data_IF_399753145892
#
_entry.id   IF_399753145892
#
_cell.length_a   1.000
_cell.length_b   1.000
_cell.length_c   1.000
_cell.angle_alpha   90.00
_cell.angle_beta   90.00
_cell.angle_gamma   90.00
#
_symmetry.space_group_name_H-M   'P 1'
#
loop_
_entity.id
_entity.type
_entity.pdbx_description
1 polymer ?
#
# COMPACT_ATOMS: atom_id res chain seq x y z
N UNK A 1 10.47 -4.63 -12.65
CA UNK A 1 11.24 -5.73 -13.23
C UNK A 1 13.02 -5.48 -13.47
N UNK A 2 13.02 -4.25 -14.27
CA UNK A 2 14.31 -3.49 -14.67
C UNK A 2 15.23 -2.98 -13.49
N UNK A 3 14.65 -2.72 -11.87
CA UNK A 3 15.54 -2.58 -11.01
C UNK A 3 15.89 -3.69 -10.31
N UNK A 4 15.40 -5.23 -10.31
CA UNK A 4 15.81 -6.44 -10.42
C UNK A 4 17.05 -6.59 -10.97
N UNK A 5 16.68 -6.31 -12.69
CA UNK A 5 18.22 -6.79 -13.10
C UNK A 5 19.42 -6.04 -12.24
N UNK A 6 19.33 -5.09 -12.55
CA UNK A 6 20.27 -3.90 -11.55
C UNK A 6 20.84 -4.53 -10.63
N UNK A 7 20.37 -5.15 -9.82
CA UNK A 7 20.79 -6.24 -8.83
C UNK A 7 21.24 -7.64 -9.07
N UNK A 8 19.91 -8.26 -9.45
CA UNK A 8 19.71 -9.61 -8.77
C UNK A 8 20.76 -10.58 -10.91
N UNK A 9 20.55 -9.43 -11.42
CA UNK A 9 21.51 -9.98 -12.79
C UNK A 9 19.90 -10.15 -13.25
N UNK A 10 20.06 -11.48 -14.06
CA UNK A 10 18.67 -12.15 -14.69
C UNK A 10 17.83 -12.83 -13.58
N UNK A 11 16.42 -11.86 -13.54
CA UNK A 11 15.78 -12.10 -12.53
C UNK A 11 14.59 -13.59 -13.30
N UNK A 12 14.65 -14.67 -12.54
CA UNK A 12 13.09 -15.26 -12.33
C UNK A 12 12.42 -14.50 -11.65
N UNK A 13 11.24 -14.48 -12.30
CA UNK A 13 10.00 -14.01 -12.27
C UNK A 13 9.03 -15.07 -12.34
N UNK A 14 7.97 -15.37 -11.24
CA UNK A 14 6.66 -15.91 -10.99
C UNK A 14 5.55 -15.29 -11.78
N UNK A 15 5.39 -15.99 -12.45
CA UNK A 15 3.89 -15.62 -13.12
C UNK A 15 2.44 -15.83 -11.98
N UNK A 16 1.89 -15.17 -11.98
CA UNK A 16 1.02 -14.74 -11.21
C UNK A 16 0.21 -16.20 -10.07
N UNK A 17 0.45 -16.63 -8.95
CA UNK A 17 0.52 -17.44 -8.38
C UNK A 17 -0.59 -17.30 -7.91
N UNK A 18 -1.97 -19.09 -7.99
CA UNK A 18 -2.82 -18.78 -7.05
C UNK A 18 -2.72 -18.53 -5.94
N UNK A 19 -3.63 -17.77 -5.71
CA UNK A 19 -3.80 -18.03 -3.94
C UNK A 19 -3.36 -19.00 -3.12
N UNK A 20 -3.62 -20.13 -3.18
CA UNK A 20 -3.84 -21.20 -2.87
C UNK A 20 -2.00 -21.60 -2.67
N UNK A 21 -1.42 -21.61 -3.88
CA UNK A 21 0.04 -21.94 -4.32
C UNK A 21 0.97 -20.79 -3.88
N UNK A 22 0.53 -19.93 -3.19
CA UNK A 22 1.40 -18.49 -2.52
C UNK A 22 2.28 -19.44 -1.25
N UNK A 23 1.29 -19.75 -0.56
CA UNK A 23 2.25 -20.85 0.22
C UNK A 23 3.21 -21.27 0.63
N UNK A 24 2.97 -22.21 -0.84
CA UNK A 24 3.64 -23.15 -1.38
C UNK A 24 5.22 -22.41 -1.66
N UNK A 25 5.21 -21.69 -2.52
CA UNK A 25 6.11 -20.52 -2.82
C UNK A 25 6.89 -20.00 -2.27
N UNK A 26 6.58 -19.37 -0.98
CA UNK A 26 6.35 -18.34 -0.07
C UNK A 26 7.52 -19.38 1.19
N UNK A 27 7.28 -20.70 1.47
CA UNK A 27 8.10 -22.02 2.06
C UNK A 27 9.53 -22.28 0.94
N UNK A 28 8.90 -21.89 -0.21
CA UNK A 28 10.04 -22.65 -1.05
C UNK A 28 11.52 -21.17 -0.77
N UNK A 29 10.76 -20.32 -1.19
CA UNK A 29 11.50 -18.84 -1.32
C UNK A 29 12.03 -19.03 -0.03
N UNK A 30 11.97 -18.76 1.31
CA UNK A 30 11.86 -18.93 2.67
C UNK A 30 13.49 -20.03 3.22
N UNK A 31 13.32 -21.28 2.64
CA UNK A 31 13.67 -22.32 2.41
C UNK A 31 15.44 -22.33 1.75
N UNK A 32 15.14 -21.39 0.16
CA UNK A 32 16.03 -21.08 -0.92
C UNK A 32 16.67 -20.00 -0.08
N UNK A 33 16.18 -19.41 0.88
CA UNK A 33 16.69 -17.63 1.02
C UNK A 33 16.83 -16.49 0.03
N UNK A 34 15.90 -16.71 -0.70
CA UNK A 34 15.59 -15.72 -1.90
C UNK A 34 15.68 -14.17 -1.82
N UNK A 35 16.50 -13.41 -2.14
CA UNK A 35 16.58 -11.99 -1.81
C UNK A 35 15.41 -11.55 -2.10
N UNK A 36 14.53 -11.96 -3.16
CA UNK A 36 13.30 -11.33 -3.80
C UNK A 36 12.02 -12.09 -3.97
N UNK A 37 11.45 -11.74 -4.30
CA UNK A 37 9.96 -12.66 -4.71
C UNK A 37 8.97 -11.91 -5.06
N UNK A 38 8.99 -11.93 -6.69
CA UNK A 38 8.05 -11.30 -7.52
C UNK A 38 7.05 -11.97 -7.91
N UNK A 39 5.76 -10.84 -7.90
CA UNK A 39 4.34 -11.49 -8.54
C UNK A 39 4.59 -10.23 -9.59
N UNK A 40 4.33 -10.87 -10.67
CA UNK A 40 4.05 -10.08 -11.84
C UNK A 40 2.39 -10.27 -12.31
N UNK A 41 1.59 -9.23 -12.93
CA UNK A 41 0.53 -9.05 -13.21
C UNK A 41 -0.36 -9.96 -12.41
N UNK A 42 -0.43 -9.45 -11.12
CA UNK A 42 -1.66 -9.81 -10.09
C UNK A 42 -2.77 -9.16 -10.31
N UNK A 43 -4.14 -9.85 -10.53
CA UNK A 43 -5.31 -9.56 -10.55
C UNK A 43 -6.16 -8.60 -9.64
N UNK A 44 -7.40 -8.79 -9.94
CA UNK A 44 -8.07 -7.23 -8.86
C UNK A 44 -7.89 -7.12 -7.39
N UNK A 45 -7.54 -8.20 -6.67
CA UNK A 45 -6.65 -8.17 -5.27
C UNK A 45 -5.70 -8.76 -4.93
N UNK A 46 -5.09 -8.51 -3.68
CA UNK A 46 -4.32 -9.47 -2.87
C UNK A 46 -4.75 -9.20 -1.10
N UNK A 47 -5.16 -10.44 -0.88
CA UNK A 47 -5.83 -10.70 0.60
C UNK A 47 -4.62 -12.38 0.67
N UNK A 48 -3.65 -12.10 1.66
CA UNK A 48 -3.12 -13.54 2.29
C UNK A 48 -2.41 -13.06 3.56
N UNK A 49 -2.67 -13.68 4.49
CA UNK A 49 -2.56 -14.27 6.03
C UNK A 49 -1.11 -14.68 6.09
N UNK A 50 -0.80 -15.70 5.18
CA UNK A 50 0.94 -15.76 4.65
C UNK A 50 1.77 -14.58 4.62
N UNK A 51 1.62 -14.33 3.33
CA UNK A 51 2.25 -13.44 2.65
C UNK A 51 2.38 -12.12 3.79
N UNK A 52 1.10 -11.63 4.38
CA UNK A 52 1.30 -10.86 5.85
C UNK A 52 2.55 -10.65 7.25
N UNK A 53 2.40 -12.32 7.19
CA UNK A 53 2.98 -13.31 8.07
C UNK A 53 4.72 -13.07 7.63
N UNK A 54 4.64 -13.25 6.18
CA UNK A 54 6.08 -13.74 5.91
C UNK A 54 6.65 -12.33 5.18
N UNK A 55 6.16 -11.26 5.27
CA UNK A 55 7.05 -9.86 4.97
C UNK A 55 6.87 -8.96 6.46
N UNK A 56 6.36 -9.37 7.69
CA UNK A 56 6.99 -8.47 8.91
C UNK A 56 7.71 -9.47 9.50
N UNK A 57 7.53 -10.46 9.62
CA UNK A 57 8.58 -11.37 10.77
C UNK A 57 9.98 -11.49 10.42
N UNK A 58 11.01 -11.76 11.21
CA UNK A 58 12.47 -11.73 10.77
C UNK A 58 12.57 -13.20 10.71
N UNK A 59 11.67 -14.14 11.07
CA UNK A 59 12.07 -15.23 10.81
C UNK A 59 10.66 -16.03 10.22
N UNK A 60 10.96 -17.07 9.30
CA UNK A 60 9.54 -17.54 9.25
C UNK A 60 9.47 -19.24 9.07
N UNK A 61 8.51 -19.89 9.85
CA UNK A 61 8.79 -21.46 9.56
C UNK A 61 8.54 -21.74 7.93
N UNK A 62 8.68 -22.33 7.74
CA UNK A 62 8.76 -23.17 6.44
C UNK A 62 8.52 -24.42 6.96
N UNK A 63 7.16 -24.77 5.65
CA UNK A 63 6.73 -25.97 5.50
C UNK A 63 7.86 -26.89 4.55
N UNK A 64 8.86 -28.49 4.96
CA UNK A 64 9.22 -28.86 4.22
C UNK A 64 8.05 -30.26 3.34
N UNK A 65 8.05 -30.26 1.95
CA UNK A 65 6.99 -30.76 1.52
C UNK A 65 7.36 -32.51 1.39
N UNK A 66 6.19 -33.26 1.53
CA UNK A 66 6.48 -34.77 2.34
C UNK A 66 6.91 -35.13 3.07
N UNK A 67 7.34 -34.44 4.18
CA UNK A 67 7.88 -34.95 5.19
C UNK A 67 6.97 -34.40 6.75
N UNK A 68 6.25 -32.80 6.36
CA UNK A 68 5.26 -32.61 7.54
C UNK A 68 6.12 -31.99 8.20
N UNK A 69 7.88 -31.60 8.46
CA UNK A 69 8.10 -31.36 8.93
C UNK A 69 8.14 -29.56 8.50
N UNK A 70 8.40 -28.47 10.11
CA UNK A 70 9.14 -27.10 10.25
C UNK A 70 10.21 -27.21 9.96
N UNK A 71 10.59 -25.96 9.45
CA UNK A 71 12.24 -25.51 9.42
C UNK A 71 12.05 -24.02 9.77
N UNK A 72 12.84 -23.26 10.48
CA UNK A 72 12.84 -22.25 10.54
C UNK A 72 13.98 -21.08 9.76
N UNK A 73 13.39 -20.69 8.95
CA UNK A 73 14.19 -19.75 7.86
C UNK A 73 14.05 -18.38 8.48
N UNK A 74 15.54 -17.42 7.98
CA UNK A 74 15.44 -16.22 8.36
C UNK A 74 14.39 -15.38 7.45
N UNK A 75 13.91 -14.39 7.60
CA UNK A 75 13.42 -13.68 6.26
C UNK A 75 13.91 -12.57 5.44
N UNK A 76 14.65 -13.10 4.73
CA UNK A 76 15.75 -12.41 4.06
C UNK A 76 15.10 -11.50 2.58
N UNK A 77 14.02 -11.64 2.54
CA UNK A 77 13.30 -11.76 1.16
C UNK A 77 12.38 -10.51 0.96
N UNK A 78 12.78 -9.72 -0.14
CA UNK A 78 11.97 -8.77 -0.94
C UNK A 78 10.39 -8.64 -1.75
N UNK A 79 9.38 -8.51 -0.98
CA UNK A 79 8.66 -8.83 -1.71
C UNK A 79 8.25 -7.53 -3.17
N UNK A 80 7.73 -8.00 -3.61
CA UNK A 80 7.12 -7.27 -5.13
C UNK A 80 5.96 -7.87 -5.59
N UNK A 81 5.10 -7.10 -6.02
CA UNK A 81 3.71 -6.99 -6.94
C UNK A 81 3.05 -5.96 -7.26
N UNK A 82 3.16 -6.32 -8.88
CA UNK A 82 2.75 -5.41 -9.71
C UNK A 82 1.37 -5.71 -10.52
N UNK A 83 0.48 -4.96 -10.54
CA UNK A 83 -0.85 -5.16 -11.66
C UNK A 83 -1.41 -3.96 -11.47
N UNK A 84 -3.03 -4.07 -12.50
CA UNK A 84 -3.23 -2.60 -13.04
C UNK A 84 -4.42 -2.52 -11.87
N UNK A 85 -4.73 -1.21 -11.13
CA UNK A 85 -5.19 -0.80 -10.22
C UNK A 85 -5.72 -2.13 -8.99
N UNK A 86 -4.41 -2.70 -8.18
CA UNK A 86 -4.27 -3.78 -7.47
C UNK A 86 -5.01 -3.22 -6.27
N UNK A 87 -5.74 -4.17 -5.90
CA UNK A 87 -6.43 -3.77 -4.58
C UNK A 87 -5.89 -4.70 -3.67
N UNK A 88 -5.54 -3.83 -1.91
CA UNK A 88 -4.99 -4.61 -1.26
C UNK A 88 -6.14 -4.69 -0.04
N UNK A 89 -5.48 -5.68 0.93
CA UNK A 89 -6.21 -5.44 2.34
C UNK A 89 -5.26 -4.61 2.81
N UNK A 90 -5.82 -4.44 3.99
CA UNK A 90 -5.95 -2.83 4.89
C UNK A 90 -5.19 -3.26 5.11
N UNK A 91 -4.44 -4.55 5.86
CA UNK A 91 -3.12 -4.93 6.49
C UNK A 91 -1.86 -5.16 5.88
N UNK A 92 -2.19 -5.50 4.15
CA UNK A 92 -0.61 -5.17 3.70
C UNK A 92 -0.83 -4.42 3.27
N UNK A 93 -1.95 -3.17 2.62
CA UNK A 93 -1.67 -1.15 2.65
C UNK A 93 -0.37 -0.72 3.84
N UNK A 94 -0.57 -0.98 4.90
CA UNK A 94 -0.07 -1.04 5.94
C UNK A 94 1.68 -1.24 5.97
N UNK A 95 2.01 -2.41 5.59
CA UNK A 95 2.78 -3.11 5.06
C UNK A 95 3.95 -2.90 4.01
N UNK A 96 3.57 -2.31 2.95
CA UNK A 96 4.11 -2.07 1.78
C UNK A 96 3.88 -0.98 1.03
N UNK A 97 4.87 -0.62 0.24
CA UNK A 97 5.11 0.66 -0.20
C UNK A 97 4.72 0.65 -1.72
N UNK A 98 3.11 1.32 -1.79
CA UNK A 98 2.86 1.18 -2.86
C UNK A 98 3.08 2.58 -3.98
N UNK A 99 3.84 2.37 -4.80
CA UNK A 99 3.77 2.80 -6.30
C UNK A 99 2.52 2.76 -7.32
N UNK A 100 2.38 4.03 -7.69
CA UNK A 100 1.61 4.10 -8.67
C UNK A 100 2.46 4.73 -9.84
N UNK A 101 2.22 4.05 -11.13
CA UNK A 101 2.92 4.27 -12.40
C UNK A 101 1.92 4.67 -12.75
N UNK A 102 1.72 6.27 -13.26
CA UNK A 102 0.54 7.28 -14.29
C UNK A 102 1.15 7.45 -15.47
N UNK A 103 0.52 7.42 -16.53
CA UNK A 103 1.24 7.69 -17.30
C UNK A 103 -0.12 7.70 -18.06
N UNK A 104 -0.07 9.28 -18.71
CA UNK A 104 -1.45 10.06 -19.27
C UNK A 104 -1.66 9.74 -20.35
N UNK A 105 -0.86 9.11 -21.34
CA UNK A 105 -0.76 9.08 -22.64
C UNK A 105 -1.28 7.20 -23.07
N UNK A 106 -1.82 7.15 -23.83
CA UNK A 106 -2.12 5.22 -24.06
C UNK A 106 -1.12 4.64 -24.87
N UNK A 107 -0.79 3.72 -23.79
CA UNK A 107 0.49 2.78 -24.36
C UNK A 107 0.69 2.28 -25.68
N UNK A 108 -0.23 2.86 -26.61
CA UNK A 108 -0.33 2.74 -28.12
C UNK A 108 0.36 3.70 -28.88
N UNK A 109 0.29 4.64 -28.11
CA UNK A 109 0.48 5.88 -28.60
C UNK A 109 1.68 6.50 -28.50
N UNK A 110 2.23 5.98 -27.41
CA UNK A 110 3.66 6.08 -27.28
C UNK A 110 4.62 6.27 -27.62
N UNK A 111 5.30 6.92 -28.14
CA UNK A 111 6.58 7.33 -28.91
C UNK A 111 7.63 7.31 -28.03
N UNK A 112 9.01 6.57 -27.57
CA UNK A 112 10.59 6.46 -26.89
C UNK A 112 11.25 6.38 -27.87
N UNK A 113 12.01 7.22 -27.84
CA UNK A 113 13.05 7.84 -28.17
C UNK A 113 14.44 6.82 -28.81
N UNK A 114 14.29 5.88 -26.82
CA UNK A 114 14.87 4.60 -26.45
C UNK A 114 13.79 3.71 -25.73
N UNK A 115 13.92 2.51 -26.45
CA UNK A 115 13.17 1.76 -26.12
C UNK A 115 14.26 0.63 -25.05
N UNK A 116 13.76 0.73 -23.89
CA UNK A 116 14.40 -0.42 -22.45
C UNK A 116 13.94 -1.75 -22.91
N UNK A 117 14.81 -2.68 -23.84
CA UNK A 117 14.43 -4.13 -23.81
C UNK A 117 15.25 -5.03 -22.69
N UNK A 118 14.47 -6.22 -22.22
CA UNK A 118 15.48 -7.43 -21.30
C UNK A 118 16.34 -7.34 -21.88
N UNK A 119 17.07 -7.52 -22.95
CA UNK A 119 18.21 -8.16 -23.58
C UNK A 119 19.14 -6.90 -23.21
N UNK A 120 19.01 -5.94 -23.69
CA UNK A 120 19.64 -4.32 -22.81
C UNK A 120 19.84 -4.37 -21.43
N UNK A 121 18.54 -4.20 -20.66
CA UNK A 121 19.10 -4.58 -19.21
C UNK A 121 19.85 -5.34 -18.52
N UNK A 122 19.90 -6.75 -19.71
CA UNK A 122 20.83 -8.02 -19.21
C UNK A 122 22.29 -7.21 -19.76
N UNK A 123 22.87 -6.34 -20.51
CA UNK A 123 23.71 -6.16 -20.43
C UNK A 123 24.89 -5.99 -19.77
N UNK A 124 26.14 -6.25 -18.98
CA UNK A 124 27.02 -6.42 -18.70
C UNK A 124 27.58 -4.39 -17.99
N UNK A 125 27.43 -3.72 -19.32
CA UNK A 125 27.76 -2.32 -19.02
C UNK A 125 26.33 -1.33 -18.93
N UNK A 126 25.08 -2.16 -18.82
CA UNK A 126 23.86 -1.62 -18.72
C UNK A 126 23.92 -1.66 -17.28
N UNK A 127 24.00 -3.24 -16.48
CA UNK A 127 23.45 -3.21 -14.86
C UNK A 127 24.52 -2.72 -14.36
N UNK A 128 26.04 -2.60 -14.63
CA UNK A 128 27.26 -1.73 -14.81
C UNK A 128 26.38 -0.36 -13.76
N UNK A 129 26.13 0.20 -15.21
CA UNK A 129 26.20 1.88 -15.30
C UNK A 129 24.73 1.85 -13.53
N UNK A 130 23.82 1.10 -13.52
CA UNK A 130 22.86 1.05 -12.51
C UNK A 130 23.06 0.55 -10.75
N UNK A 131 23.78 -0.31 -11.11
CA UNK A 131 24.73 -0.68 -9.83
C UNK A 131 25.59 0.70 -9.43
N UNK A 132 26.30 1.68 -10.14
CA UNK A 132 27.23 2.61 -9.89
C UNK A 132 26.28 3.81 -9.57
N UNK A 133 25.38 4.11 -10.31
CA UNK A 133 23.75 4.87 -9.83
C UNK A 133 23.28 4.78 -8.43
N UNK A 134 23.26 3.14 -8.19
CA UNK A 134 22.83 3.01 -6.46
C UNK A 134 23.35 3.15 -5.83
N UNK A 135 25.05 2.81 -5.89
CA UNK A 135 26.08 3.44 -5.11
C UNK A 135 26.74 4.62 -4.71
N UNK A 136 26.14 5.51 -5.88
CA UNK A 136 26.40 7.00 -5.90
C UNK A 136 25.48 7.45 -4.34
N UNK A 137 24.12 7.01 -4.69
CA UNK A 137 23.25 7.51 -3.22
C UNK A 137 23.78 7.16 -1.77
N UNK A 138 24.60 5.73 -2.04
CA UNK A 138 24.95 5.34 -0.66
C UNK A 138 26.51 6.06 -0.31
N UNK A 139 27.49 6.29 -0.94
CA UNK A 139 28.42 6.43 -1.30
C UNK A 139 28.02 8.49 -0.33
N UNK A 140 27.04 9.13 -1.69
CA UNK A 140 26.81 10.33 -0.88
C UNK A 140 25.97 10.31 0.16
N UNK A 141 25.43 9.15 1.03
CA UNK A 141 24.96 9.15 2.32
C UNK A 141 26.31 9.19 3.39
N UNK A 142 27.16 8.25 3.04
CA UNK A 142 28.51 7.91 4.00
C UNK A 142 29.45 9.58 3.90
N UNK A 143 29.63 9.80 2.65
CA UNK A 143 30.47 11.14 2.56
C UNK A 143 29.99 12.66 3.56
N UNK A 144 28.58 12.55 3.61
CA UNK A 144 27.88 13.44 4.44
C UNK A 144 27.60 12.98 5.97
N UNK A 145 28.27 11.79 6.20
CA UNK A 145 28.56 11.05 7.73
C UNK A 145 27.55 10.88 8.33
N UNK A 146 26.66 9.93 7.18
CA UNK A 146 25.79 9.27 7.65
C UNK A 146 24.50 9.75 8.50
N UNK A 147 24.02 10.72 8.23
CA UNK A 147 23.15 11.52 8.44
C UNK A 147 21.59 10.78 8.58
N UNK A 148 20.88 10.76 9.75
CA UNK A 148 19.70 9.71 9.95
C UNK A 148 18.57 10.99 9.54
N UNK A 149 17.51 10.81 8.82
CA UNK A 149 16.40 11.31 8.43
C UNK A 149 15.10 11.10 9.51
N UNK A 150 14.86 12.03 10.17
CA UNK A 150 13.92 11.66 11.46
C UNK A 150 12.53 11.19 10.42
N UNK A 151 12.27 11.86 9.33
CA UNK A 151 11.02 11.63 8.71
C UNK A 151 10.76 10.62 7.66
N UNK A 152 11.80 9.60 7.88
CA UNK A 152 11.84 8.36 7.19
C UNK A 152 11.36 7.08 8.26
N UNK A 153 9.84 7.21 8.25
CA UNK A 153 9.63 5.98 9.13
C UNK A 153 8.41 5.23 7.81
N UNK A 154 8.69 3.61 8.84
CA UNK A 154 7.63 2.98 8.20
C UNK A 154 7.00 2.07 9.37
N UNK A 155 5.39 1.82 9.66
CA UNK A 155 5.46 1.39 10.85
C UNK A 155 5.85 -0.15 10.80
N UNK A 156 5.84 -0.80 9.34
CA UNK A 156 5.72 -2.24 9.65
C UNK A 156 7.62 -2.60 9.34
N UNK A 157 8.37 -1.76 9.06
CA UNK A 157 9.79 -1.51 8.59
C UNK A 157 10.68 -0.39 9.17
N UNK A 158 10.49 -0.15 10.40
CA UNK A 158 11.44 0.71 10.78
C UNK A 158 12.47 1.41 10.64
N UNK A 159 13.28 0.07 10.54
CA UNK A 159 14.82 -0.49 10.78
C UNK A 159 15.26 0.28 8.87
N UNK A 160 14.72 -0.69 8.30
CA UNK A 160 14.86 -0.71 6.74
C UNK A 160 14.45 0.58 6.29
N UNK A 161 13.32 1.47 6.84
CA UNK A 161 13.07 2.63 6.47
C UNK A 161 13.79 3.70 6.64
N UNK A 162 14.43 3.76 7.58
CA UNK A 162 15.73 4.76 8.40
C UNK A 162 16.74 4.83 7.78
N UNK A 163 17.48 3.53 7.20
CA UNK A 163 18.49 3.18 6.73
C UNK A 163 18.31 3.78 5.02
N UNK A 164 16.95 3.38 4.63
CA UNK A 164 16.80 3.92 2.90
C UNK A 164 16.30 5.24 2.52
N UNK A 165 15.27 5.44 4.11
CA UNK A 165 14.60 6.78 4.02
C UNK A 165 16.06 7.48 4.20
N UNK A 166 17.01 7.24 4.65
CA UNK A 166 17.98 8.09 5.15
C UNK A 166 19.28 8.50 3.80
N UNK A 167 19.02 7.31 3.35
CA UNK A 167 20.18 7.34 2.18
C UNK A 167 19.51 8.02 0.70
N UNK A 168 18.09 7.89 0.80
CA UNK A 168 17.38 8.92 -0.24
C UNK A 168 17.34 9.84 0.07
N UNK A 169 17.19 10.73 1.26
CA UNK A 169 17.21 12.01 1.70
C UNK A 169 18.76 12.99 1.62
N UNK A 170 19.72 12.38 2.21
CA UNK A 170 20.84 12.69 1.41
C UNK A 170 21.24 12.92 0.21
N UNK A 171 20.69 12.45 -0.71
CA UNK A 171 20.74 11.98 -2.49
C UNK A 171 19.91 12.74 -2.98
N UNK A 172 18.67 13.09 -2.61
CA UNK A 172 17.59 13.56 -2.77
C UNK A 172 16.98 14.37 -1.74
N UNK A 173 16.98 15.41 -0.84
CA UNK A 173 16.57 16.01 -0.06
C UNK A 173 15.19 16.49 0.00
N UNK A 174 14.33 16.42 -1.30
CA UNK A 174 13.16 16.93 -1.69
C UNK A 174 12.13 15.53 -1.31
N UNK A 175 12.53 14.05 -1.65
CA UNK A 175 11.95 12.94 -1.74
C UNK A 175 11.36 12.83 -0.31
N UNK A 176 10.49 12.07 -0.57
CA UNK A 176 9.48 11.49 0.47
C UNK A 176 8.97 10.29 0.18
N UNK A 177 9.91 9.27 0.68
CA UNK A 177 9.46 7.86 0.25
C UNK A 177 8.65 7.35 1.00
N UNK A 178 8.56 7.80 1.95
CA UNK A 178 7.42 7.47 2.76
C UNK A 178 6.07 7.74 2.85
N UNK A 179 5.92 9.00 2.64
CA UNK A 179 4.58 9.87 2.51
C UNK A 179 3.60 9.37 2.49
N UNK A 180 2.32 9.72 3.45
CA UNK A 180 0.99 9.06 2.98
C UNK A 180 0.53 9.27 1.54
N UNK A 181 -0.18 8.54 0.75
CA UNK A 181 -0.40 8.53 -0.82
C UNK A 181 -1.75 9.84 -0.85
N UNK A 182 -1.64 10.62 -1.84
CA UNK A 182 -2.27 11.71 -2.00
C UNK A 182 -4.23 10.53 -2.57
N UNK A 183 -5.23 10.82 -1.69
CA UNK A 183 -6.44 10.61 -2.30
C UNK A 183 -6.64 11.04 -3.17
N UNK A 184 -6.15 11.94 -3.96
CA UNK A 184 -6.49 12.46 -5.34
C UNK A 184 -6.46 11.34 -6.49
N UNK A 185 -5.19 10.39 -5.91
CA UNK A 185 -5.33 9.64 -7.44
C UNK A 185 -5.81 7.93 -6.82
N UNK A 186 -6.73 7.54 -6.46
CA UNK A 186 -7.50 6.14 -6.40
C UNK A 186 -6.98 5.28 -7.25
N UNK A 187 -5.96 4.89 -7.50
CA UNK A 187 -5.66 3.87 -8.15
C UNK A 187 -5.37 2.48 -7.37
N UNK A 188 -6.13 1.65 -6.67
CA UNK A 188 -5.71 0.52 -6.32
C UNK A 188 -5.00 1.08 -4.56
N UNK A 189 -4.49 -0.24 -3.99
CA UNK A 189 -4.52 -0.07 -2.58
C UNK A 189 -5.42 -0.67 -1.73
N UNK A 190 -5.77 0.00 -0.62
CA UNK A 190 -7.37 0.18 -0.11
C UNK A 190 -8.03 0.70 -0.41
N UNK A 191 -8.95 0.47 -1.71
CA UNK A 191 -9.31 1.41 -2.67
C UNK A 191 -11.04 1.90 -1.46
N UNK A 192 -11.40 0.39 -1.21
CA UNK A 192 -12.38 0.61 0.00
C UNK A 192 -12.24 1.66 0.71
N UNK A 193 -11.45 1.39 1.44
CA UNK A 193 -11.26 1.98 2.93
C UNK A 193 -10.71 3.51 2.84
N UNK A 194 -10.26 3.94 1.59
CA UNK A 194 -9.87 5.39 0.88
C UNK A 194 -10.93 5.72 0.80
N UNK A 195 -12.15 5.36 -0.36
CA UNK A 195 -13.39 5.78 -0.72
C UNK A 195 -14.35 6.26 0.67
N UNK A 196 -14.55 4.89 1.41
CA UNK A 196 -15.05 5.17 2.43
C UNK A 196 -14.24 6.39 3.46
N UNK A 197 -12.81 6.56 3.78
CA UNK A 197 -12.76 8.00 4.59
C UNK A 197 -12.80 9.06 3.96
N UNK A 198 -12.41 9.29 2.05
CA UNK A 198 -12.64 10.48 1.63
C UNK A 198 -14.26 10.71 1.66
N UNK A 199 -15.51 9.88 1.84
CA UNK A 199 -16.60 10.01 2.10
C UNK A 199 -17.07 11.01 3.41
N UNK A 200 -16.22 10.41 4.02
CA UNK A 200 -16.92 10.66 5.88
C UNK A 200 -15.87 12.13 5.82
N UNK A 201 -14.32 12.65 5.47
CA UNK A 201 -14.28 13.80 5.36
C UNK A 201 -14.92 14.55 4.48
N UNK A 202 -15.18 14.46 3.11
CA UNK A 202 -15.99 15.34 2.22
C UNK A 202 -17.57 15.63 3.10
N UNK A 203 -17.92 14.80 3.48
CA UNK A 203 -19.46 14.81 4.28
C UNK A 203 -19.04 15.97 5.11
N UNK A 204 -17.99 15.93 5.82
CA UNK A 204 -17.51 16.95 7.22
C UNK A 204 -17.13 18.07 6.70
N UNK A 205 -16.08 18.51 5.72
CA UNK A 205 -15.67 19.32 5.05
C UNK A 205 -16.83 20.33 5.21
N UNK A 206 -18.18 19.99 4.58
CA UNK A 206 -19.60 20.78 4.13
C UNK A 206 -19.74 20.62 5.49
N UNK A 207 -19.94 20.42 6.36
CA UNK A 207 -20.68 21.06 7.27
C UNK A 207 -19.84 22.10 8.09
N UNK A 208 -19.08 22.43 7.60
CA UNK A 208 -18.02 23.68 8.26
C UNK A 208 -17.67 23.70 9.82
N UNK A 209 -17.60 22.87 9.94
CA UNK A 209 -17.73 22.86 11.95
C UNK A 209 -19.05 22.42 12.53
N UNK A 210 -19.96 22.65 12.22
CA UNK A 210 -21.46 21.88 12.68
C UNK A 210 -21.41 20.75 12.87
N UNK A 211 -21.68 19.74 14.38
CA UNK A 211 -21.65 18.59 14.35
C UNK A 211 -23.31 18.24 14.12
N UNK A 212 -23.42 17.09 13.33
CA UNK A 212 -24.97 16.81 12.83
C UNK A 212 -24.56 15.34 12.81
N UNK A 213 -26.12 14.91 12.61
CA UNK A 213 -26.16 13.50 12.57
C UNK A 213 -27.06 12.80 11.76
N UNK A 214 -26.48 11.53 11.14
CA UNK A 214 -26.50 10.97 9.64
C UNK A 214 -26.89 9.75 9.78
N UNK A 215 -28.21 8.76 8.87
CA UNK A 215 -28.46 7.45 8.98
C UNK A 215 -27.87 7.17 8.40
N UNK A 216 -27.45 5.68 8.34
CA UNK A 216 -27.22 4.76 6.97
C UNK A 216 -27.01 5.19 5.33
N UNK A 217 -28.44 5.25 5.32
CA UNK A 217 -28.67 5.66 3.89
C UNK A 217 -28.27 6.97 3.32
N UNK A 218 -28.15 7.94 4.20
CA UNK A 218 -27.40 9.41 3.79
C UNK A 218 -25.75 8.86 2.88
N UNK A 219 -25.23 8.15 3.73
CA UNK A 219 -23.82 7.72 3.39
C UNK A 219 -23.99 7.00 2.05
N UNK A 220 -25.04 5.78 1.65
CA UNK A 220 -25.28 5.71 0.81
C UNK A 220 -25.16 6.77 -0.89
N UNK A 221 -26.40 7.45 -0.13
CA UNK A 221 -26.93 8.40 -1.25
C UNK A 221 -25.66 9.00 -1.67
N UNK A 222 -24.76 9.64 -0.80
CA UNK A 222 -23.74 10.03 -0.65
C UNK A 222 -22.38 9.85 -1.99
N UNK A 223 -22.35 8.63 -1.62
CA UNK A 223 -21.50 7.50 -2.21
C UNK A 223 -21.73 7.35 -3.70
N UNK A 224 -23.25 6.90 -3.87
CA UNK A 224 -23.74 7.19 -4.90
C UNK A 224 -23.35 8.58 -5.72
N UNK A 225 -23.35 9.85 -5.20
CA UNK A 225 -23.02 11.06 -5.72
C UNK A 225 -22.29 11.49 -6.30
N UNK A 226 -21.21 10.93 -5.64
CA UNK A 226 -19.61 11.15 -5.74
C UNK A 226 -19.13 9.80 -6.10
N UNK A 227 -19.52 8.75 -6.94
CA UNK A 227 -18.90 8.12 -7.47
C UNK A 227 -18.30 6.75 -7.12
N UNK A 228 -18.47 7.11 -5.40
CA UNK A 228 -17.54 6.02 -4.67
C UNK A 228 -18.24 4.94 -4.59
N UNK A 229 -19.55 4.46 -4.80
CA UNK A 229 -20.05 3.60 -4.23
C UNK A 229 -19.89 1.75 -4.79
N UNK A 230 -19.51 2.24 -6.29
CA UNK A 230 -18.19 0.66 -6.29
C UNK A 230 -17.33 0.75 -5.73
N UNK A 231 -16.53 1.39 -5.35
CA UNK A 231 -15.02 1.51 -4.67
C UNK A 231 -15.83 0.50 -3.27
N UNK A 232 -16.27 1.23 -2.43
CA UNK A 232 -17.02 0.65 -1.22
C UNK A 232 -17.68 -0.46 -1.13
N UNK A 233 -18.27 -0.57 -2.01
CA UNK A 233 -19.26 -2.00 -1.83
C UNK A 233 -19.23 -3.18 -2.85
N UNK A 234 -18.20 -2.74 -3.48
CA UNK A 234 -17.63 -3.69 -4.63
C UNK A 234 -19.02 -4.42 -4.95
N UNK A 235 -18.87 -5.79 -5.49
CA UNK A 235 -19.81 -6.43 -5.89
C UNK A 235 -20.51 -7.46 -4.72
N UNK A 236 -20.81 -6.95 -3.68
CA UNK A 236 -22.12 -7.36 -2.28
C UNK A 236 -22.60 -7.35 -2.67
N UNK A 237 -23.57 -8.59 -2.21
CA UNK A 237 -24.98 -9.00 -2.46
C UNK A 237 -25.89 -8.21 -1.17
N UNK A 238 -25.02 -7.32 -0.56
CA UNK A 238 -26.01 -6.61 0.61
C UNK A 238 -24.72 -4.95 0.81
N UNK A 239 -25.21 -4.50 0.11
CA UNK A 239 -24.85 -2.98 0.02
C UNK A 239 -24.64 -2.40 1.37
N UNK A 240 -25.93 -2.12 2.07
CA UNK A 240 -25.93 -1.84 2.88
C UNK A 240 -25.13 -2.03 4.27
N UNK A 241 -25.14 -3.17 4.58
CA UNK A 241 -24.59 -4.20 5.30
C UNK A 241 -22.79 -3.75 5.32
N UNK A 242 -22.58 -4.02 3.91
CA UNK A 242 -21.06 -3.73 3.52
C UNK A 242 -20.68 -2.05 4.36
N UNK A 243 -21.21 -1.45 3.64
CA UNK A 243 -21.20 0.21 4.41
C UNK A 243 -21.25 0.18 5.54
N UNK A 244 -22.48 -0.75 6.20
CA UNK A 244 -22.62 -0.33 7.88
C UNK A 244 -21.22 -0.80 9.04
N UNK A 245 -20.94 -2.04 8.30
CA UNK A 245 -19.59 -2.87 8.78
C UNK A 245 -18.32 -2.09 8.72
N UNK A 246 -18.28 -1.22 7.47
CA UNK A 246 -17.22 -0.25 7.09
C UNK A 246 -17.43 1.18 8.11
N UNK A 247 -18.40 1.70 8.40
CA UNK A 247 -18.27 2.54 9.01
C UNK A 247 -18.83 2.30 10.12
N UNK A 248 -18.84 1.43 10.89
CA UNK A 248 -18.77 1.27 12.09
C UNK A 248 -17.09 0.83 12.41
N UNK A 249 -16.36 0.17 12.13
CA UNK A 249 -15.16 0.26 12.13
C UNK A 249 -14.40 1.89 11.48
N UNK A 250 -14.81 2.74 11.96
CA UNK A 250 -14.12 3.98 11.73
C UNK A 250 -14.83 4.88 13.04
N UNK A 251 -15.70 4.34 13.95
CA UNK A 251 -16.40 4.91 15.27
C UNK A 251 -14.99 4.98 16.15
N UNK A 252 -15.23 6.06 16.57
CA UNK A 252 -13.98 6.40 17.38
C UNK A 252 -12.53 7.16 16.91
N UNK A 253 -12.54 7.54 15.57
CA UNK A 253 -11.33 7.79 14.88
C UNK A 253 -11.35 9.17 14.88
N UNK A 254 -10.60 9.78 14.55
CA UNK A 254 -10.66 11.08 14.42
C UNK A 254 -9.78 11.71 13.47
N UNK A 255 -10.71 12.71 12.33
CA UNK A 255 -9.72 12.99 11.11
C UNK A 255 -10.02 14.57 11.03
N UNK A 256 -9.14 15.03 10.34
CA UNK A 256 -9.11 16.50 10.07
C UNK A 256 -9.17 16.53 8.22
N UNK A 257 -10.15 17.76 8.49
CA UNK A 257 -10.63 18.07 6.85
C UNK A 257 -10.08 18.94 6.23
N UNK A 258 -9.89 18.89 4.75
CA UNK A 258 -9.63 20.18 3.89
C UNK A 258 -9.69 21.72 4.66
N UNK A 259 -10.74 22.09 4.90
CA UNK A 259 -11.23 23.05 5.89
C UNK A 259 -10.04 23.45 6.94
N UNK A 260 -9.46 22.72 7.26
CA UNK A 260 -8.53 22.72 8.56
C UNK A 260 -9.55 21.61 9.77
N UNK A 261 -10.99 22.08 9.95
CA UNK A 261 -11.45 21.39 10.93
C UNK A 261 -11.23 19.58 11.19
N UNK A 262 -11.50 19.57 12.68
CA UNK A 262 -11.15 18.32 13.06
C UNK A 262 -12.46 17.86 13.64
N UNK A 263 -12.54 16.41 13.75
CA UNK A 263 -14.07 15.61 14.21
C UNK A 263 -13.47 14.33 14.56
N UNK A 264 -14.59 13.81 15.32
CA UNK A 264 -14.47 12.62 15.69
C UNK A 264 -15.67 11.81 15.08
N UNK A 265 -15.68 10.97 14.41
CA UNK A 265 -16.42 10.29 14.12
C UNK A 265 -17.71 9.53 14.78
N UNK A 266 -18.91 9.28 15.26
CA UNK A 266 -19.21 8.58 16.68
C UNK A 266 -20.34 7.97 16.46
N UNK A 267 -20.79 6.86 17.29
CA UNK A 267 -22.09 6.08 17.25
C UNK A 267 -22.93 6.74 18.64
N UNK A 268 -24.00 7.83 19.01
CA UNK A 268 -24.42 8.15 20.14
C UNK A 268 -25.23 6.99 20.60
N UNK A 269 -25.08 7.16 21.98
CA UNK A 269 -25.93 5.42 22.95
C UNK A 269 -27.25 6.20 22.39
N UNK A 270 -27.92 4.82 22.34
CA UNK A 270 -29.15 3.86 22.11
C UNK A 270 -30.29 4.39 22.46
N UNK A 271 -30.81 6.19 21.94
CA UNK A 271 -32.12 6.68 22.33
C UNK A 271 -32.91 7.06 21.20
N UNK A 272 -32.23 6.91 20.03
CA UNK A 272 -33.74 7.29 18.93
C UNK A 272 -33.42 6.16 18.35
N UNK A 273 -34.92 5.48 17.52
CA UNK A 273 -35.05 4.65 16.78
C UNK A 273 -34.31 4.64 14.93
N UNK A 274 -33.32 3.94 14.98
CA UNK A 274 -32.56 3.83 14.02
C UNK A 274 -30.67 4.12 14.52
N UNK A 275 -29.49 3.17 13.61
CA UNK A 275 -28.45 3.31 13.07
C UNK A 275 -27.95 4.76 12.98
N UNK A 276 -27.64 5.86 14.19
CA UNK A 276 -27.56 7.46 13.51
C UNK A 276 -26.21 6.99 13.75
N UNK A 277 -25.01 7.83 13.04
CA UNK A 277 -23.51 8.41 13.20
C UNK A 277 -23.44 9.90 13.56
N UNK A 278 -22.77 10.25 14.41
CA UNK A 278 -22.39 11.75 14.48
C UNK A 278 -21.04 11.91 14.02
N UNK A 279 -20.99 12.75 13.29
CA UNK A 279 -19.66 14.15 12.91
C UNK A 279 -19.76 15.36 14.29
N UNK A 280 -18.76 14.67 15.10
CA UNK A 280 -18.71 15.74 16.56
C UNK A 280 -17.46 16.71 16.23
N UNK A 281 -17.69 17.94 15.86
CA UNK A 281 -16.57 18.27 15.83
C UNK A 281 -15.83 19.25 17.12
N UNK A 282 -14.29 18.92 17.35
CA UNK A 282 -14.02 20.27 18.02
C UNK A 282 -14.18 21.44 18.01
N UNK A 283 -14.94 21.70 19.61
CA UNK A 283 -15.07 22.93 19.60
C UNK A 283 -13.50 24.04 19.16
N UNK A 284 -13.54 24.99 18.63
CA UNK A 284 -12.28 25.58 17.92
C UNK A 284 -12.09 26.61 19.76
N UNK A 285 -10.78 26.69 20.32
CA UNK A 285 -10.63 27.07 21.67
C UNK A 285 -10.42 28.94 20.65
#
# INVERSE_FOLDING_TARGET
MAMLYAVEGAPSVAGKPRLEELAKLLDAAARSRKSYFAMDDVGDSIHSHDLNRFISAPSYQARVMGTGSLVDCPTVCQCFATGNGLNLAADLVRRCLIVDLFCAEEATEREFEFIMTPSWLGLPSTRAKFLAASWAFVRTWIEQGLPICPDAKHNSAPEWAQVVGSILAAAVPKLRPFAARSLDNLGGGDAASDAVNHLLVTMADELRGESRQFRPVDFLDRAQDMGLYSDIVGFSKSPESTLGKALTMRVGRIYKTPSGHRFTFKKPPAMSCGVVYLFEFSKSK
#
